data_IF_463769773643
#
_entry.id   IF_463769773643
#
_cell.length_a   1.000
_cell.length_b   1.000
_cell.length_c   1.000
_cell.angle_alpha   90.00
_cell.angle_beta   90.00
_cell.angle_gamma   90.00
#
_symmetry.space_group_name_H-M   'P 1'
#
loop_
_entity.id
_entity.type
_entity.pdbx_description
1 polymer ?
#
# COMPACT_ATOMS: atom_id res chain seq x y z
N UNK A 1 14.50 -1.07 -11.40
CA UNK A 1 13.67 -1.98 -12.45
C UNK A 1 14.26 -3.21 -12.25
N UNK A 2 13.36 -4.19 -11.44
CA UNK A 2 13.34 -5.48 -11.41
C UNK A 2 12.25 -6.31 -11.51
N UNK A 3 12.18 -7.38 -12.30
CA UNK A 3 11.56 -7.54 -13.05
C UNK A 3 10.62 -8.98 -12.40
N UNK A 4 9.57 -9.17 -12.66
CA UNK A 4 8.41 -10.07 -12.50
C UNK A 4 8.42 -10.89 -13.65
N UNK A 5 8.63 -12.36 -13.87
CA UNK A 5 8.49 -13.32 -14.89
C UNK A 5 7.21 -14.39 -14.53
N UNK A 6 6.34 -14.54 -15.50
CA UNK A 6 5.29 -15.63 -15.61
C UNK A 6 5.98 -16.94 -15.97
N UNK A 7 5.56 -18.27 -15.67
CA UNK A 7 5.63 -19.15 -16.20
C UNK A 7 4.36 -20.15 -16.97
N UNK A 8 4.27 -20.34 -18.04
CA UNK A 8 3.17 -21.16 -18.90
C UNK A 8 3.73 -22.92 -18.25
N UNK A 9 2.15 -23.49 -18.41
CA UNK A 9 1.84 -24.59 -18.60
C UNK A 9 2.71 -25.77 -19.24
N UNK A 10 2.37 -26.75 -19.26
CA UNK A 10 2.70 -27.83 -20.42
C UNK A 10 1.68 -28.91 -20.51
N UNK A 11 1.67 -29.85 -21.18
CA UNK A 11 1.66 -29.39 -22.91
C UNK A 11 0.84 -30.16 -24.06
N UNK A 12 0.60 -29.97 -25.10
CA UNK A 12 0.30 -30.87 -26.33
C UNK A 12 0.04 -30.19 -27.48
N UNK A 13 0.32 -31.25 -28.50
CA UNK A 13 0.22 -31.38 -30.02
C UNK A 13 0.51 -30.31 -30.54
N UNK A 14 2.06 -30.78 -31.32
CA UNK A 14 2.78 -30.81 -32.13
C UNK A 14 2.36 -30.74 -33.89
N UNK A 15 2.36 -30.01 -34.70
CA UNK A 15 1.97 -29.98 -36.16
C UNK A 15 3.23 -28.75 -36.41
N UNK A 16 4.11 -29.13 -37.45
CA UNK A 16 4.83 -28.46 -38.05
C UNK A 16 4.61 -28.28 -39.79
N UNK A 17 4.48 -27.45 -40.60
CA UNK A 17 4.70 -27.39 -42.08
C UNK A 17 5.63 -26.56 -41.90
N UNK A 18 6.20 -26.19 -43.20
CA UNK A 18 7.31 -25.50 -43.38
C UNK A 18 7.20 -24.77 -44.61
N UNK A 19 8.15 -23.79 -45.12
CA UNK A 19 7.71 -22.49 -46.37
C UNK A 19 7.27 -21.54 -46.35
N UNK A 20 8.14 -20.35 -46.58
CA UNK A 20 9.74 -20.16 -47.29
C UNK A 20 10.15 -19.01 -47.46
N UNK A 21 11.33 -18.67 -47.70
CA UNK A 21 11.66 -17.72 -47.77
C UNK A 21 11.43 -16.35 -49.04
N UNK A 22 11.36 -15.30 -48.91
CA UNK A 22 11.25 -14.37 -50.22
C UNK A 22 12.21 -12.85 -49.69
N UNK A 23 12.97 -12.88 -50.54
CA UNK A 23 13.87 -11.35 -50.19
C UNK A 23 13.45 -10.52 -50.12
N UNK A 24 14.02 -9.86 -49.64
CA UNK A 24 14.58 -7.81 -49.53
C UNK A 24 14.62 -7.16 -51.26
N UNK A 25 14.26 -6.23 -51.16
CA UNK A 25 14.32 -4.91 -51.88
C UNK A 25 14.17 -4.12 -51.94
N UNK A 26 15.59 -3.10 -51.90
CA UNK A 26 16.19 -1.71 -51.91
C UNK A 26 15.37 -1.03 -53.03
N UNK A 27 15.04 0.37 -52.54
CA UNK A 27 15.33 1.34 -53.29
C UNK A 27 15.78 2.29 -52.56
N UNK A 28 16.40 3.40 -53.28
CA UNK A 28 17.81 4.50 -53.20
C UNK A 28 16.64 5.73 -52.67
N UNK A 29 17.54 6.91 -52.38
CA UNK A 29 17.49 7.80 -51.77
C UNK A 29 17.13 9.28 -52.95
N UNK A 30 15.83 9.85 -52.22
CA UNK A 30 16.12 11.77 -52.74
C UNK A 30 15.95 12.71 -51.61
N UNK A 31 16.12 14.29 -51.98
CA UNK A 31 15.50 15.08 -51.47
C UNK A 31 15.52 15.84 -49.90
N UNK A 32 16.78 16.20 -49.64
CA UNK A 32 17.17 17.00 -48.91
C UNK A 32 16.04 18.62 -48.90
N UNK A 33 15.18 18.54 -48.38
CA UNK A 33 14.51 20.37 -48.54
C UNK A 33 13.19 20.30 -47.77
N UNK A 34 13.14 21.28 -46.20
CA UNK A 34 12.11 21.45 -45.91
C UNK A 34 12.48 20.95 -44.41
N UNK A 35 13.10 21.29 -43.58
CA UNK A 35 13.32 21.84 -42.64
C UNK A 35 12.42 23.00 -42.28
N UNK A 36 11.28 23.18 -41.43
CA UNK A 36 10.73 24.13 -40.46
C UNK A 36 9.45 24.24 -40.88
N UNK A 37 8.43 23.37 -40.80
CA UNK A 37 7.44 23.65 -39.85
C UNK A 37 6.57 22.49 -39.74
N UNK A 38 6.75 21.80 -38.76
CA UNK A 38 5.48 20.92 -38.48
C UNK A 38 5.65 20.17 -36.64
N UNK A 39 5.76 21.54 -36.15
CA UNK A 39 5.77 20.66 -34.56
C UNK A 39 4.01 21.06 -34.02
N UNK A 40 4.06 20.47 -33.27
CA UNK A 40 2.57 20.32 -32.93
C UNK A 40 1.41 19.26 -33.83
N UNK A 41 1.35 18.17 -33.32
CA UNK A 41 0.49 17.15 -32.98
C UNK A 41 0.77 15.95 -32.74
N UNK A 42 1.16 15.48 -31.81
CA UNK A 42 0.71 14.00 -30.63
C UNK A 42 1.25 13.91 -29.78
N UNK A 43 0.19 14.84 -28.88
CA UNK A 43 0.22 14.66 -27.64
C UNK A 43 -1.55 14.32 -27.40
N UNK A 44 -1.43 12.48 -28.13
CA UNK A 44 -2.30 11.69 -27.44
C UNK A 44 -2.69 11.74 -25.81
N UNK A 45 -3.78 12.37 -25.35
CA UNK A 45 -4.20 12.18 -24.07
C UNK A 45 -4.84 10.88 -24.17
N UNK A 46 -3.41 10.40 -22.86
CA UNK A 46 -4.10 8.95 -22.07
C UNK A 46 -5.57 8.97 -21.38
N UNK A 47 -6.49 9.45 -21.77
CA UNK A 47 -7.66 9.51 -20.95
C UNK A 47 -7.39 8.83 -19.22
N UNK A 48 -6.39 9.36 -18.36
CA UNK A 48 -6.60 8.64 -17.42
C UNK A 48 -7.99 8.77 -16.52
N UNK A 49 -8.45 7.72 -16.36
CA UNK A 49 -10.07 7.03 -15.44
C UNK A 49 -9.85 7.76 -13.91
N UNK A 50 -10.58 8.48 -13.43
CA UNK A 50 -10.72 9.54 -12.28
C UNK A 50 -10.24 8.02 -11.22
N UNK A 51 -8.85 8.88 -10.64
CA UNK A 51 -8.70 7.59 -9.58
C UNK A 51 -9.67 7.17 -8.51
N UNK A 52 -10.72 7.68 -8.09
CA UNK A 52 -12.21 7.61 -6.98
C UNK A 52 -12.42 6.37 -8.48
N UNK A 53 -12.44 6.13 -9.46
CA UNK A 53 -13.39 5.03 -10.15
C UNK A 53 -12.54 3.81 -10.00
N UNK A 54 -10.99 4.28 -9.56
CA UNK A 54 -10.37 2.89 -9.77
C UNK A 54 -10.34 2.38 -8.06
N UNK A 55 -10.11 3.52 -7.11
CA UNK A 55 -10.52 3.24 -5.53
C UNK A 55 -11.34 3.91 -4.71
N UNK A 56 -12.41 3.12 -5.11
CA UNK A 56 -14.08 3.65 -4.54
C UNK A 56 -14.61 3.47 -3.08
N UNK A 57 -13.35 2.81 -2.20
CA UNK A 57 -13.40 3.10 -0.85
C UNK A 57 -12.24 3.49 -0.35
N UNK A 58 -11.37 4.29 -1.51
CA UNK A 58 -10.13 5.09 -0.60
C UNK A 58 -10.44 6.26 -0.03
N UNK A 59 -9.92 6.52 0.97
CA UNK A 59 -10.22 7.77 1.97
C UNK A 59 -9.65 8.97 1.84
N UNK A 60 -10.33 10.23 1.53
CA UNK A 60 -9.36 11.07 1.49
C UNK A 60 -9.37 12.63 2.56
N UNK A 61 -9.20 13.24 2.78
CA UNK A 61 -9.13 14.27 3.62
C UNK A 61 -9.05 15.83 2.86
N UNK A 62 -8.45 15.54 1.65
CA UNK A 62 -7.73 16.93 0.70
C UNK A 62 -8.24 16.02 -0.79
N UNK A 63 -8.53 17.52 -1.53
CA UNK A 63 -8.53 17.46 -3.08
C UNK A 63 -7.34 17.51 -4.09
N UNK A 64 -6.59 17.57 -3.05
CA UNK A 64 -5.01 17.41 -3.63
C UNK A 64 -5.05 16.19 -4.25
N UNK A 65 -4.26 16.07 -6.11
CA UNK A 65 -3.79 15.09 -6.36
C UNK A 65 -2.73 14.06 -5.62
N UNK A 66 -2.60 12.60 -6.23
CA UNK A 66 -1.81 12.08 -5.33
C UNK A 66 -0.60 12.64 -5.69
N UNK A 67 -0.25 13.02 -7.33
CA UNK A 67 1.27 13.76 -7.72
C UNK A 67 1.92 14.91 -6.51
N UNK A 68 0.92 15.55 -5.92
CA UNK A 68 0.87 16.46 -5.19
C UNK A 68 1.63 16.20 -3.80
N UNK A 69 1.07 14.79 -3.84
CA UNK A 69 0.79 14.60 -2.10
C UNK A 69 2.23 13.68 -1.65
N UNK A 70 2.59 13.07 -2.93
CA UNK A 70 3.52 12.43 -2.56
C UNK A 70 5.03 13.41 -2.80
N UNK A 71 4.96 14.59 -2.42
CA UNK A 71 5.81 15.24 -2.41
C UNK A 71 5.43 16.61 -0.96
N UNK A 72 4.41 16.17 -0.97
CA UNK A 72 3.96 17.26 0.83
C UNK A 72 4.08 16.20 2.03
N UNK A 73 5.19 17.14 2.58
CA UNK A 73 5.79 16.74 4.01
C UNK A 73 3.97 15.91 5.06
N UNK A 74 3.23 16.83 4.90
CA UNK A 74 2.15 16.88 5.79
C UNK A 74 1.25 15.69 5.20
N UNK A 75 1.49 15.15 4.10
CA UNK A 75 0.36 13.83 3.69
C UNK A 75 0.83 12.14 4.25
N UNK A 76 -0.07 11.50 5.04
CA UNK A 76 0.65 10.17 5.21
C UNK A 76 -0.32 9.40 4.14
N UNK A 77 0.16 8.77 3.31
CA UNK A 77 0.00 8.24 2.33
C UNK A 77 -0.35 6.36 2.29
N UNK A 78 -1.38 5.81 2.89
CA UNK A 78 -1.76 4.30 2.82
C UNK A 78 -2.47 3.70 1.90
N UNK A 79 -2.70 2.54 1.52
CA UNK A 79 -3.26 1.91 1.40
C UNK A 79 -4.42 2.59 0.93
N UNK A 80 -5.35 2.40 1.50
CA UNK A 80 -6.65 2.85 1.66
C UNK A 80 -7.48 4.16 2.32
N UNK A 81 -5.87 5.24 1.92
CA UNK A 81 -6.27 6.43 2.91
C UNK A 81 -5.43 7.56 2.58
N UNK A 82 -5.58 8.86 1.71
CA UNK A 82 -4.61 9.74 2.08
C UNK A 82 -5.05 10.51 2.81
N UNK A 83 -4.22 11.41 3.55
CA UNK A 83 -4.30 12.27 4.50
C UNK A 83 -3.71 13.36 5.03
N UNK A 84 -3.91 14.65 4.68
CA UNK A 84 -3.47 15.73 4.62
C UNK A 84 -3.41 15.73 6.25
N UNK A 85 -2.47 15.92 6.88
CA UNK A 85 -1.92 16.25 8.81
C UNK A 85 -2.34 17.72 8.61
N UNK A 86 -2.26 18.51 7.70
CA UNK A 86 -2.11 20.08 8.07
C UNK A 86 -3.79 20.30 8.38
N UNK A 87 -4.99 19.21 8.20
CA UNK A 87 -6.37 19.50 8.31
C UNK A 87 -6.59 18.74 9.64
N UNK A 88 -7.60 19.34 10.43
CA UNK A 88 -7.83 18.89 11.82
C UNK A 88 -9.39 17.88 11.65
N UNK A 89 -9.28 17.31 9.95
CA UNK A 89 -10.29 16.71 9.68
C UNK A 89 -10.12 15.22 10.14
N UNK A 90 -11.34 14.53 10.79
CA UNK A 90 -11.29 12.93 10.70
C UNK A 90 -11.69 12.67 9.62
N UNK A 91 -11.16 11.35 9.28
CA UNK A 91 -11.94 10.38 8.00
C UNK A 91 -12.79 9.89 8.83
N UNK A 92 -13.82 9.77 7.94
CA UNK A 92 -14.59 8.77 8.44
C UNK A 92 -14.90 7.47 8.16
N UNK A 93 -14.21 6.75 8.70
CA UNK A 93 -14.25 5.01 8.87
C UNK A 93 -15.53 4.59 9.78
N UNK A 94 -15.44 3.39 9.23
CA UNK A 94 -17.45 2.78 9.81
C UNK A 94 -16.35 1.96 11.31
N UNK A 95 -16.71 1.65 11.98
CA UNK A 95 -16.92 1.73 13.67
C UNK A 95 -16.22 0.12 13.68
N UNK A 96 -16.51 -1.03 12.51
CA UNK A 96 -15.77 -2.29 12.69
C UNK A 96 -14.77 -2.30 12.07
N UNK A 97 -14.55 -1.25 11.65
CA UNK A 97 -12.76 -0.82 10.66
C UNK A 97 -11.90 0.42 11.71
N UNK A 98 -12.32 0.44 12.88
CA UNK A 98 -11.59 1.15 13.83
C UNK A 98 -10.98 -0.14 14.80
N UNK A 99 -9.71 0.34 15.08
CA UNK A 99 -8.30 -0.72 15.60
C UNK A 99 -9.29 -0.32 17.25
N UNK A 100 -10.39 0.20 17.84
CA UNK A 100 -10.76 0.73 19.07
C UNK A 100 -9.71 1.66 20.05
N UNK A 101 -10.14 1.46 21.22
CA UNK A 101 -9.50 2.66 21.99
C UNK A 101 -8.30 2.39 22.56
N UNK A 102 -7.05 0.70 22.39
CA UNK A 102 -5.85 0.89 22.00
C UNK A 102 -5.56 0.06 21.16
N UNK A 103 -5.37 1.38 20.11
CA UNK A 103 -4.71 0.44 18.67
C UNK A 103 -3.17 -0.27 18.68
N UNK A 104 -2.70 -0.12 19.74
CA UNK A 104 -1.19 -0.26 20.35
C UNK A 104 -0.19 -0.09 18.71
N UNK A 105 -1.02 0.55 18.20
CA UNK A 105 0.11 0.28 16.86
C UNK A 105 -0.34 2.04 16.03
N UNK A 106 0.49 2.89 15.99
CA UNK A 106 0.31 4.54 15.40
C UNK A 106 1.24 4.70 14.22
N UNK A 107 1.18 5.12 13.31
CA UNK A 107 1.80 6.12 12.18
C UNK A 107 2.33 7.31 13.27
N UNK A 108 3.55 7.76 13.31
CA UNK A 108 4.43 8.44 13.67
C UNK A 108 4.94 9.37 13.33
N UNK A 109 4.60 10.68 12.80
CA UNK A 109 4.85 11.59 11.22
C UNK A 109 6.14 12.99 12.02
N UNK A 110 7.24 12.50 11.32
CA UNK A 110 7.92 13.97 11.73
C UNK A 110 7.90 14.91 11.50
N UNK A 111 7.64 16.24 12.12
CA UNK A 111 7.88 17.82 11.32
C UNK A 111 9.11 17.96 10.94
N UNK A 112 9.33 18.01 9.17
CA UNK A 112 10.56 17.60 8.72
C UNK A 112 11.12 16.65 8.76
N UNK A 113 12.43 16.45 8.02
CA UNK A 113 12.88 15.17 7.90
C UNK A 113 13.29 14.14 9.05
N UNK A 114 12.62 13.05 8.86
CA UNK A 114 12.94 11.77 10.24
C UNK A 114 14.35 11.90 10.54
N UNK A 115 15.03 12.77 11.89
CA UNK A 115 16.07 12.61 12.62
C UNK A 115 16.45 11.45 13.46
N UNK A 116 17.40 11.29 13.85
CA UNK A 116 18.26 10.35 14.62
C UNK A 116 17.22 10.74 15.94
N UNK A 117 17.04 12.19 16.66
CA UNK A 117 16.25 13.03 17.57
C UNK A 117 14.99 12.55 17.65
N UNK A 118 13.94 12.58 16.80
CA UNK A 118 12.55 12.18 16.39
C UNK A 118 12.75 9.85 16.79
N UNK A 119 13.64 9.21 16.36
CA UNK A 119 13.53 8.16 16.56
C UNK A 119 13.87 7.90 18.08
N UNK A 120 15.12 8.73 18.68
CA UNK A 120 14.88 8.69 20.00
C UNK A 120 14.39 8.76 20.95
N UNK A 121 13.28 10.04 20.37
CA UNK A 121 12.14 10.25 21.19
C UNK A 121 11.08 9.13 21.16
N UNK A 122 10.71 8.76 20.14
CA UNK A 122 9.79 7.16 19.89
C UNK A 122 10.38 6.25 20.86
N UNK A 123 11.77 5.92 21.01
CA UNK A 123 11.88 4.90 21.86
C UNK A 123 11.83 5.64 23.74
N UNK A 124 12.25 6.71 23.52
CA UNK A 124 11.73 7.22 25.00
C UNK A 124 10.67 6.84 25.74
N UNK A 125 9.49 6.93 24.86
CA UNK A 125 8.17 6.76 25.54
C UNK A 125 7.34 5.51 25.55
N UNK A 126 8.05 4.57 24.74
CA UNK A 126 8.33 3.20 25.07
C UNK A 126 7.93 2.56 23.43
N UNK A 127 8.05 3.48 22.58
CA UNK A 127 7.69 2.67 20.96
C UNK A 127 8.54 2.25 20.31
N UNK A 128 8.53 1.12 19.49
CA UNK A 128 9.26 0.24 18.50
C UNK A 128 8.69 0.92 16.93
N UNK A 129 9.89 1.44 16.39
CA UNK A 129 9.41 1.50 15.12
C UNK A 129 9.73 0.16 14.15
N UNK A 130 8.56 -0.39 13.46
CA UNK A 130 8.17 -1.27 12.40
C UNK A 130 8.83 -0.95 10.99
N UNK A 131 8.21 -0.04 10.58
CA UNK A 131 8.87 0.55 9.54
C UNK A 131 8.95 1.85 9.01
N UNK A 132 9.18 2.16 7.76
CA UNK A 132 9.08 3.55 7.05
C UNK A 132 7.84 3.53 6.67
N UNK A 133 7.12 5.08 6.46
CA UNK A 133 5.99 5.02 5.56
C UNK A 133 6.47 6.68 4.93
N UNK A 134 6.47 6.63 3.56
CA UNK A 134 6.60 7.76 2.70
C UNK A 134 6.12 9.14 3.80
N UNK A 135 6.92 10.08 3.30
CA UNK A 135 6.13 11.71 3.77
C UNK A 135 6.97 11.88 5.70
N UNK A 136 7.70 11.41 5.90
CA UNK A 136 8.77 11.19 6.99
C UNK A 136 8.04 10.74 8.08
N UNK A 137 7.09 9.47 7.62
CA UNK A 137 6.82 9.05 8.76
C UNK A 137 6.92 7.83 9.26
N UNK A 138 6.39 6.59 10.43
CA UNK A 138 7.20 5.87 10.82
C UNK A 138 5.37 5.17 11.35
N UNK A 139 5.36 3.51 11.01
CA UNK A 139 4.54 2.94 11.50
C UNK A 139 5.43 2.50 12.79
N UNK A 140 4.72 2.68 14.11
CA UNK A 140 5.33 2.68 15.51
C UNK A 140 4.47 1.48 16.37
N UNK A 141 4.69 0.71 17.09
CA UNK A 141 4.27 -0.06 17.98
C UNK A 141 4.39 0.66 19.47
N UNK A 142 3.34 1.44 20.02
CA UNK A 142 3.47 2.17 21.06
C UNK A 142 2.25 2.15 21.79
N UNK A 143 2.14 1.92 22.31
CA UNK A 143 0.77 1.70 23.68
C UNK A 143 -0.05 3.58 23.52
N UNK A 144 -0.95 3.31 24.05
CA UNK A 144 -1.89 5.02 24.04
C UNK A 144 -1.10 5.96 24.43
N UNK A 145 -0.95 5.82 25.95
CA UNK A 145 -0.21 6.89 26.76
C UNK A 145 1.58 7.34 26.35
N UNK A 146 2.10 6.35 25.54
CA UNK A 146 3.06 6.75 24.70
C UNK A 146 2.69 7.69 23.58
N UNK A 147 1.72 6.94 23.02
CA UNK A 147 1.33 8.09 21.37
C UNK A 147 1.05 9.38 22.14
N UNK A 148 0.36 9.44 22.84
CA UNK A 148 -0.14 10.41 23.72
C UNK A 148 1.10 11.51 24.16
N UNK A 149 1.94 11.34 24.61
CA UNK A 149 3.16 11.62 24.85
C UNK A 149 3.96 12.07 23.52
N UNK A 150 3.92 11.15 22.90
CA UNK A 150 4.83 11.30 21.58
C UNK A 150 3.98 12.79 20.61
N UNK A 151 2.65 12.99 20.49
CA UNK A 151 2.16 13.87 20.02
C UNK A 151 2.42 15.45 20.57
N UNK A 152 3.10 15.46 21.72
CA UNK A 152 3.16 16.87 22.45
C UNK A 152 4.63 16.98 22.13
N UNK A 153 5.65 16.66 21.28
CA UNK A 153 7.16 17.08 21.23
C UNK A 153 6.72 17.91 19.66
N UNK A 154 7.55 18.87 19.75
CA UNK A 154 7.78 20.09 18.69
C UNK A 154 8.15 19.43 17.55
N UNK A 155 8.92 18.66 17.47
CA UNK A 155 9.17 17.87 16.33
C UNK A 155 8.10 16.48 15.98
N UNK A 156 7.03 16.36 16.67
CA UNK A 156 6.06 15.42 16.00
C UNK A 156 5.19 16.35 15.23
N UNK A 157 4.92 15.58 13.94
CA UNK A 157 3.50 16.61 13.24
C UNK A 157 1.91 15.79 13.23
N UNK A 158 2.38 14.42 13.42
CA UNK A 158 1.02 13.71 13.75
C UNK A 158 1.11 12.47 14.59
N UNK A 159 0.19 12.08 15.18
CA UNK A 159 0.36 10.60 15.72
C UNK A 159 -1.08 9.83 15.35
N UNK A 160 -1.05 9.24 14.24
CA UNK A 160 -2.60 8.39 13.89
C UNK A 160 -2.44 7.36 14.28
N UNK A 161 -3.92 6.46 14.92
CA UNK A 161 -3.95 5.53 14.56
C UNK A 161 -3.79 4.36 13.35
N UNK A 162 -2.84 3.45 13.71
CA UNK A 162 -3.27 2.55 12.81
C UNK A 162 -4.66 1.80 12.48
N UNK A 163 -5.76 2.00 11.97
CA UNK A 163 -6.64 1.77 11.48
C UNK A 163 -6.58 -0.04 11.00
N UNK A 164 -7.38 -0.59 11.11
CA UNK A 164 -7.59 -1.92 10.07
C UNK A 164 -8.23 -1.39 8.73
N UNK A 165 -8.91 -0.41 8.57
CA UNK A 165 -9.36 0.41 7.46
C UNK A 165 -8.21 0.32 6.37
N UNK A 166 -7.19 0.72 6.59
CA UNK A 166 -5.69 1.32 6.57
C UNK A 166 -5.25 0.37 5.76
N UNK A 167 -5.09 -0.95 5.83
CA UNK A 167 -4.66 -2.22 5.44
C UNK A 167 -4.85 -3.14 4.97
N UNK A 168 -6.37 -3.46 4.83
CA UNK A 168 -7.20 -4.40 4.09
C UNK A 168 -6.57 -4.60 2.18
N UNK A 169 -6.47 -5.54 1.82
CA UNK A 169 -6.52 -5.12 -0.05
C UNK A 169 -7.73 -4.48 -0.04
N UNK A 170 -7.95 -4.26 -1.61
CA UNK A 170 -9.03 -3.33 -2.15
C UNK A 170 -10.57 -4.77 -1.80
N UNK A 171 -10.01 -5.32 -2.02
CA UNK A 171 -11.38 -6.76 -2.60
C UNK A 171 -12.06 -7.15 -1.07
N UNK A 172 -10.33 -7.26 0.01
CA UNK A 172 -11.29 -7.61 1.20
C UNK A 172 -11.68 -6.47 2.18
N UNK A 173 -11.76 -4.96 1.91
CA UNK A 173 -12.49 -3.62 1.96
C UNK A 173 -13.57 -3.64 1.77
N UNK A 174 -13.62 -3.88 0.46
CA UNK A 174 -15.16 -3.81 -0.19
C UNK A 174 -15.96 -5.08 0.15
N UNK A 175 -15.64 -6.53 0.43
CA UNK A 175 -15.98 -7.17 1.58
C UNK A 175 -16.63 -6.67 2.58
N UNK A 176 -16.07 -6.20 3.42
CA UNK A 176 -15.83 -5.27 4.86
C UNK A 176 -16.95 -4.59 5.40
N UNK A 177 -16.64 -3.54 4.03
CA UNK A 177 -17.82 -2.25 3.93
C UNK A 177 -19.45 -3.06 3.63
N UNK A 178 -18.96 -4.16 2.68
CA UNK A 178 -20.50 -4.36 2.26
C UNK A 178 -21.45 -5.50 2.73
N UNK A 179 -20.43 -6.11 4.36
CA UNK A 179 -21.16 -6.93 4.88
C UNK A 179 -20.93 -8.62 4.30
N UNK A 180 -20.33 -8.62 3.09
CA UNK A 180 -20.18 -9.83 2.10
C UNK A 180 -19.54 -10.74 3.26
N UNK A 181 -19.33 -11.68 3.17
CA UNK A 181 -18.83 -13.10 4.07
C UNK A 181 -17.55 -13.35 3.20
N UNK A 182 -16.42 -13.56 3.74
CA UNK A 182 -15.15 -14.60 2.61
C UNK A 182 -15.95 -15.84 2.23
N UNK A 183 -15.32 -16.19 1.03
CA UNK A 183 -15.32 -17.42 0.40
C UNK A 183 -15.14 -18.53 1.12
N UNK A 184 -15.63 -19.32 1.30
CA UNK A 184 -15.30 -20.72 2.15
C UNK A 184 -13.81 -21.22 1.57
N UNK A 185 -12.92 -21.67 1.99
CA UNK A 185 -11.57 -22.04 1.72
C UNK A 185 -10.66 -21.00 1.24
N UNK A 186 -10.89 -19.61 1.23
CA UNK A 186 -10.37 -18.64 0.71
C UNK A 186 -9.24 -18.37 1.42
N UNK A 187 -7.86 -18.16 1.10
CA UNK A 187 -7.02 -17.85 1.27
C UNK A 187 -6.21 -16.66 1.39
N UNK A 188 -5.83 -16.26 3.27
CA UNK A 188 -5.20 -14.67 3.61
C UNK A 188 -4.02 -15.16 3.68
N UNK A 189 -3.59 -13.63 3.06
CA UNK A 189 -1.95 -13.56 3.32
C UNK A 189 -2.19 -12.48 4.92
N UNK A 190 -1.91 -12.84 5.67
CA UNK A 190 -1.62 -12.55 7.32
C UNK A 190 -0.19 -11.90 7.55
N UNK A 191 -0.13 -10.93 7.88
CA UNK A 191 0.97 -10.11 8.08
C UNK A 191 1.27 -9.64 9.72
N UNK A 192 1.79 -10.15 10.72
CA UNK A 192 1.82 -10.29 11.72
C UNK A 192 3.17 -9.18 12.47
N UNK A 193 2.70 -8.52 13.48
CA UNK A 193 4.02 -8.00 14.16
C UNK A 193 4.91 -8.54 14.85
N UNK A 194 6.17 -8.05 14.82
CA UNK A 194 7.46 -9.06 15.46
C UNK A 194 6.74 -9.47 16.70
N UNK A 195 7.14 -10.80 17.28
CA UNK A 195 6.31 -10.87 18.76
C UNK A 195 5.09 -10.96 18.75
N UNK A 196 4.46 -11.62 18.09
CA UNK A 196 2.56 -11.97 18.11
C UNK A 196 2.02 -13.06 17.32
N UNK A 197 3.61 -13.81 16.75
CA UNK A 197 2.58 -14.68 16.05
C UNK A 197 1.92 -16.23 17.32
N UNK A 198 2.52 -16.14 18.11
CA UNK A 198 1.94 -17.18 19.39
C UNK A 198 0.59 -16.56 19.51
N UNK A 199 0.45 -15.87 19.82
CA UNK A 199 -1.25 -15.29 20.18
C UNK A 199 -1.84 -15.32 19.03
N UNK A 200 -1.43 -14.89 17.34
CA UNK A 200 -2.16 -14.63 16.26
C UNK A 200 -2.83 -16.04 15.98
N UNK A 201 -1.76 -16.95 16.04
CA UNK A 201 -2.15 -18.28 15.63
C UNK A 201 -3.17 -19.16 16.57
N UNK A 202 -3.12 -18.99 17.75
CA UNK A 202 -4.79 -19.15 18.95
C UNK A 202 -5.72 -18.49 18.20
N UNK A 203 -5.60 -17.13 18.40
CA UNK A 203 -6.75 -16.66 17.69
C UNK A 203 -7.52 -16.68 16.49
N UNK A 204 -6.38 -17.40 15.49
CA UNK A 204 -7.29 -17.91 14.47
C UNK A 204 -7.39 -19.17 14.19
N UNK A 205 -7.10 -19.83 15.22
CA UNK A 205 -7.47 -21.77 15.48
C UNK A 205 -8.81 -21.22 16.51
N UNK A 206 -8.80 -20.15 17.02
CA UNK A 206 -10.20 -19.83 18.10
C UNK A 206 -11.24 -19.86 17.36
N UNK A 207 -10.78 -19.18 15.73
CA UNK A 207 -11.58 -18.48 14.94
C UNK A 207 -12.31 -20.28 13.66
N UNK A 208 -11.50 -21.02 14.24
CA UNK A 208 -11.65 -21.79 13.41
C UNK A 208 -10.74 -21.77 11.95
N UNK A 209 -10.08 -20.95 11.80
CA UNK A 209 -8.70 -20.72 10.58
C UNK A 209 -8.14 -21.06 10.15
N UNK A 210 -7.40 -21.81 10.07
CA UNK A 210 -6.54 -23.17 9.88
C UNK A 210 -5.34 -22.42 9.12
N UNK A 211 -3.81 -22.32 9.84
CA UNK A 211 -2.57 -22.12 9.58
C UNK A 211 -2.06 -22.92 8.36
N UNK A 212 -1.59 -22.64 6.75
CA UNK A 212 -0.95 -23.79 6.04
C UNK A 212 -0.01 -23.14 6.14
N UNK A 213 0.56 -22.48 5.61
CA UNK A 213 2.44 -22.06 5.64
C UNK A 213 2.71 -20.56 6.40
N UNK A 214 3.61 -20.65 6.91
CA UNK A 214 4.23 -19.27 7.80
C UNK A 214 6.04 -19.51 7.00
N UNK A 215 6.01 -17.70 7.03
CA UNK A 215 7.14 -17.06 6.52
C UNK A 215 7.89 -16.53 6.88
N UNK A 216 9.14 -15.65 7.05
CA UNK A 216 9.62 -14.84 7.74
C UNK A 216 9.91 -13.36 6.37
N UNK A 217 9.35 -12.21 7.17
CA UNK A 217 9.50 -11.00 6.03
C UNK A 217 10.10 -10.18 7.03
N UNK A 218 10.68 -8.65 6.87
CA UNK A 218 11.10 -7.76 6.91
C UNK A 218 10.68 -6.95 8.15
N UNK A 219 9.03 -7.03 7.81
CA UNK A 219 7.85 -6.45 8.91
C UNK A 219 7.53 -7.33 9.90
N UNK A 220 8.06 -9.01 9.98
CA UNK A 220 7.46 -9.44 10.98
C UNK A 220 7.04 -10.83 10.18
N UNK A 221 6.51 -11.98 10.75
CA UNK A 221 6.18 -13.19 10.19
C UNK A 221 4.70 -12.85 9.41
N UNK A 222 4.53 -13.82 7.96
CA UNK A 222 3.99 -13.69 7.48
C UNK A 222 3.37 -15.27 7.16
N UNK A 223 1.80 -15.24 7.65
CA UNK A 223 0.78 -16.61 7.61
C UNK A 223 -0.13 -16.25 6.66
N UNK A 224 -0.02 -17.84 5.46
CA UNK A 224 -1.38 -17.98 4.70
C UNK A 224 -2.06 -18.85 5.78
N UNK A 225 -3.34 -18.30 5.69
CA UNK A 225 -4.84 -18.58 6.68
C UNK A 225 -5.73 -18.75 5.74
N UNK A 226 -6.37 -20.10 5.62
CA UNK A 226 -7.36 -20.69 5.12
C UNK A 226 -8.93 -20.52 6.18
N UNK A 227 -9.38 -19.72 5.20
CA UNK A 227 -11.17 -19.52 6.18
C UNK A 227 -11.98 -20.84 6.50
N UNK A 228 -12.59 -21.35 7.12
CA UNK A 228 -13.42 -22.16 7.33
C UNK A 228 -14.79 -22.27 6.37
#
# INVERSE_FOLDING_TARGET
>A
MSFWFGLNEKPDDFVIKPFGNVTAKKVQPVDLVNSAKLSATVAASVEVKPEADRFPYRLTNTKSPIGNLVRNENAVLLRNAFIDTSFDTSLEIPESLLAGDNPETYIAQAKGPVTAAFRRHISAKGGRIVSYIPNNAYLVRIGVDGARRLKEWSGTQSVLPFQPYYKLEMKLLEMAITDQPLPVDALLNVVLFPDSESTAVKHLADLGVDVITQDRTPFGTKLVARVP
#
